data_IF_363133181847
#
_entry.id   IF_363133181847
#
_cell.length_a   1.000
_cell.length_b   1.000
_cell.length_c   1.000
_cell.angle_alpha   90.00
_cell.angle_beta   90.00
_cell.angle_gamma   90.00
#
_symmetry.space_group_name_H-M   'P 1'
#
loop_
_entity.id
_entity.type
_entity.pdbx_description
1 polymer ?
#
# COMPACT_ATOMS: atom_id res chain seq x y z
N UNK A 1 -8.63 30.27 -2.37
CA UNK A 1 -8.71 31.73 -2.67
C UNK A 1 -8.86 32.22 -1.71
N UNK A 2 -7.75 32.83 -0.46
CA UNK A 2 -7.95 33.41 0.62
C UNK A 2 -8.27 34.60 0.63
N UNK A 3 -8.98 35.10 1.38
CA UNK A 3 -9.61 36.02 2.10
C UNK A 3 -8.96 37.21 1.91
N UNK A 4 -7.33 37.38 2.38
CA UNK A 4 -6.76 38.12 2.55
C UNK A 4 -6.67 39.00 0.21
N UNK A 5 -6.89 38.23 -0.45
CA UNK A 5 -6.66 38.18 -1.78
C UNK A 5 -8.12 38.91 -2.00
N UNK A 6 -8.74 38.33 -1.81
CA UNK A 6 -10.09 39.04 -2.12
C UNK A 6 -10.66 40.47 -1.83
N UNK A 7 -9.76 40.98 -1.09
CA UNK A 7 -10.14 42.60 -0.89
C UNK A 7 -10.96 42.94 -0.03
N UNK A 8 -11.76 41.94 0.79
CA UNK A 8 -12.91 42.20 1.75
C UNK A 8 -12.03 42.76 3.11
N UNK A 9 -12.67 43.93 3.70
CA UNK A 9 -12.44 44.28 5.10
C UNK A 9 -13.23 42.96 5.76
N UNK A 10 -12.28 42.58 7.40
CA UNK A 10 -12.87 41.57 8.01
C UNK A 10 -12.37 42.71 9.48
N UNK A 11 -12.83 42.37 10.37
CA UNK A 11 -12.85 42.86 11.60
C UNK A 11 -13.40 41.62 12.78
N UNK A 12 -12.08 41.39 13.31
CA UNK A 12 -11.91 40.22 14.52
C UNK A 12 -12.27 40.83 15.96
N UNK A 13 -13.95 39.88 16.28
CA UNK A 13 -14.02 40.34 17.26
C UNK A 13 -13.44 40.67 18.82
N UNK A 14 -12.47 40.10 18.70
CA UNK A 14 -11.53 39.85 20.07
C UNK A 14 -10.66 41.47 19.65
N UNK A 15 -10.22 41.10 18.69
CA UNK A 15 -9.38 42.42 18.53
C UNK A 15 -9.92 43.33 17.48
N UNK A 16 -11.04 44.22 17.87
CA UNK A 16 -11.40 45.03 16.63
C UNK A 16 -10.53 46.11 16.11
N UNK A 17 -10.17 46.33 16.40
CA UNK A 17 -9.03 47.59 16.06
C UNK A 17 -7.65 46.90 15.06
N UNK A 18 -7.66 45.56 15.29
CA UNK A 18 -6.53 44.72 14.19
C UNK A 18 -6.76 45.21 12.80
N UNK A 19 -5.32 46.01 12.40
CA UNK A 19 -5.05 46.24 11.25
C UNK A 19 -4.59 45.51 9.94
N UNK A 20 -4.44 45.76 8.81
CA UNK A 20 -4.05 44.29 8.12
C UNK A 20 -2.38 44.30 8.42
N UNK A 21 -0.89 45.15 9.19
CA UNK A 21 -0.12 45.38 9.83
C UNK A 21 0.07 44.30 10.99
N UNK A 22 -0.86 44.60 11.93
CA UNK A 22 -1.00 44.01 12.78
C UNK A 22 -1.24 42.40 12.99
N UNK A 23 -2.65 41.76 12.13
CA UNK A 23 -3.21 40.43 11.74
C UNK A 23 -1.70 39.94 10.55
N UNK A 24 -1.24 40.82 9.80
CA UNK A 24 0.61 39.75 9.15
C UNK A 24 1.38 38.99 10.39
N UNK A 25 1.80 40.34 11.58
CA UNK A 25 2.75 39.89 12.17
C UNK A 25 2.55 39.10 13.19
N UNK A 26 1.12 39.29 14.05
CA UNK A 26 0.47 37.98 14.46
C UNK A 26 0.64 36.60 13.85
N UNK A 27 0.19 36.49 12.44
CA UNK A 27 0.17 34.96 11.94
C UNK A 27 1.68 34.43 11.40
N UNK A 28 2.52 35.59 11.24
CA UNK A 28 4.35 35.06 11.24
C UNK A 28 4.40 34.90 12.48
N UNK A 29 3.92 35.40 13.93
CA UNK A 29 4.46 34.99 14.66
C UNK A 29 3.68 33.73 15.27
N UNK A 30 2.19 33.27 14.92
CA UNK A 30 1.86 32.13 15.19
C UNK A 30 2.20 30.91 14.27
N UNK A 31 2.75 31.43 13.27
CA UNK A 31 3.34 30.18 12.31
C UNK A 31 4.98 30.01 12.90
N UNK A 32 5.78 31.00 13.60
CA UNK A 32 6.54 30.66 14.00
C UNK A 32 6.58 29.97 15.49
N UNK A 33 5.46 30.42 16.11
CA UNK A 33 5.18 29.03 17.24
C UNK A 33 4.53 27.69 17.02
N UNK A 34 4.01 27.72 16.12
CA UNK A 34 3.12 26.46 15.21
C UNK A 34 4.51 25.35 14.79
N UNK A 35 5.14 26.18 14.19
CA UNK A 35 6.89 25.63 14.21
C UNK A 35 7.64 24.89 15.14
N UNK A 36 7.89 25.47 16.08
CA UNK A 36 8.66 25.40 17.22
C UNK A 36 7.83 24.39 18.10
N UNK A 37 6.74 24.46 17.95
CA UNK A 37 5.71 23.58 18.78
C UNK A 37 5.67 21.97 18.00
N UNK A 38 6.24 22.23 16.67
CA UNK A 38 6.03 20.61 15.89
C UNK A 38 7.77 20.20 16.19
N UNK A 39 8.84 20.93 15.71
CA UNK A 39 9.66 20.69 16.55
C UNK A 39 10.26 19.85 17.86
N UNK A 40 9.85 20.52 19.02
CA UNK A 40 9.88 20.39 20.02
C UNK A 40 9.10 18.71 19.89
N UNK A 41 8.05 18.30 19.73
CA UNK A 41 6.88 17.85 19.66
C UNK A 41 7.76 16.36 18.79
N UNK A 42 8.46 16.32 17.82
CA UNK A 42 9.27 15.81 16.83
C UNK A 42 10.20 15.14 17.79
N UNK A 43 11.11 16.06 18.47
CA UNK A 43 11.98 15.61 19.62
C UNK A 43 11.95 14.75 20.54
N UNK A 44 10.68 14.92 21.23
CA UNK A 44 10.73 14.31 22.08
C UNK A 44 10.09 13.14 21.89
N UNK A 45 8.98 12.72 20.84
CA UNK A 45 8.98 11.32 20.07
C UNK A 45 10.17 10.82 19.60
N UNK A 46 10.99 11.32 18.73
CA UNK A 46 12.30 10.36 18.49
C UNK A 46 13.17 10.01 19.87
N UNK A 47 13.42 10.66 20.80
CA UNK A 47 13.42 10.75 22.21
C UNK A 47 12.83 9.17 22.88
N UNK A 48 11.92 8.91 22.76
CA UNK A 48 10.86 8.43 23.34
C UNK A 48 10.57 7.14 22.56
N UNK A 49 10.71 7.02 20.99
CA UNK A 49 10.79 5.94 20.18
C UNK A 49 12.58 5.35 20.21
N UNK A 50 13.50 5.96 20.84
CA UNK A 50 14.68 5.45 20.81
C UNK A 50 14.63 4.68 22.50
N UNK A 51 14.17 5.33 23.56
CA UNK A 51 13.64 4.49 24.47
C UNK A 51 12.80 3.39 24.44
N UNK A 52 12.11 2.47 23.47
CA UNK A 52 11.61 1.68 23.27
C UNK A 52 10.14 1.75 23.06
N UNK A 53 9.40 3.44 23.11
CA UNK A 53 8.23 3.77 23.16
C UNK A 53 7.74 3.55 22.05
N UNK A 54 7.02 2.57 21.96
CA UNK A 54 5.74 1.86 21.09
C UNK A 54 4.34 3.14 21.13
N UNK A 55 4.43 3.97 19.53
CA UNK A 55 3.43 4.86 19.42
C UNK A 55 2.18 3.83 18.34
N UNK A 56 0.69 4.25 18.87
CA UNK A 56 -0.16 3.53 18.10
C UNK A 56 -1.26 2.88 19.09
N UNK A 57 -2.42 2.46 18.49
CA UNK A 57 -3.35 1.02 19.32
C UNK A 57 -2.92 0.00 18.96
N UNK A 58 -2.35 -0.67 20.22
CA UNK A 58 -1.94 -2.04 19.93
C UNK A 58 -2.88 -2.71 19.67
N UNK A 59 -4.12 -2.51 20.10
CA UNK A 59 -5.30 -3.41 19.61
C UNK A 59 -6.22 -3.01 18.77
N UNK A 60 -5.39 -1.92 17.35
CA UNK A 60 -5.70 -1.53 16.42
C UNK A 60 -6.70 -2.10 15.32
N UNK A 61 -6.06 -3.26 15.36
CA UNK A 61 -6.75 -4.31 14.07
C UNK A 61 -7.82 -5.64 15.17
N UNK A 62 -7.13 -5.51 16.40
CA UNK A 62 -8.62 -6.44 17.05
C UNK A 62 -10.09 -6.23 16.87
N UNK A 63 -10.37 -5.28 16.87
CA UNK A 63 -11.77 -4.33 16.68
C UNK A 63 -12.69 -5.03 15.36
N UNK A 64 -11.03 -4.74 14.45
CA UNK A 64 -11.96 -5.08 12.98
C UNK A 64 -11.97 -6.52 12.87
N UNK A 65 -11.17 -7.09 13.37
CA UNK A 65 -11.17 -8.91 13.37
C UNK A 65 -12.31 -9.70 14.11
N UNK A 66 -12.71 -8.54 15.51
CA UNK A 66 -13.76 -9.01 16.12
C UNK A 66 -15.40 -8.73 15.28
N UNK A 67 -14.89 -8.04 14.63
CA UNK A 67 -15.88 -7.85 13.99
C UNK A 67 -16.52 -8.27 12.62
N UNK A 68 -15.76 -9.34 12.40
CA UNK A 68 -15.70 -9.68 10.95
C UNK A 68 -15.71 -8.88 9.78
N UNK A 69 -15.09 -7.36 10.15
CA UNK A 69 -14.60 -6.72 9.48
C UNK A 69 -13.43 -6.97 8.83
N UNK A 70 -12.28 -8.11 9.05
CA UNK A 70 -11.48 -8.24 8.17
C UNK A 70 -11.48 -8.42 6.58
N UNK A 71 -10.13 -8.29 5.98
CA UNK A 71 -9.73 -8.38 4.58
C UNK A 71 -9.89 -9.89 4.13
N UNK A 72 -10.52 -10.51 5.11
CA UNK A 72 -10.68 -11.83 4.60
C UNK A 72 -11.27 -12.71 3.28
N UNK A 73 -12.52 -11.94 3.28
CA UNK A 73 -13.34 -12.46 1.99
C UNK A 73 -12.44 -11.63 0.82
N UNK A 74 -11.81 -10.96 0.85
CA UNK A 74 -11.02 -9.57 -0.43
C UNK A 74 -9.99 -10.68 -0.22
N UNK A 75 -9.05 -11.52 0.78
CA UNK A 75 -8.08 -12.45 0.82
C UNK A 75 -8.60 -13.69 -0.32
N UNK A 76 -9.33 -14.14 0.20
CA UNK A 76 -9.85 -14.94 -0.62
C UNK A 76 -10.42 -15.12 -1.84
N UNK A 77 -11.17 -14.04 -2.40
CA UNK A 77 -11.06 -13.30 -3.99
C UNK A 77 -9.79 -13.64 -4.73
N UNK A 78 -8.95 -12.55 -4.06
CA UNK A 78 -7.71 -12.78 -4.30
C UNK A 78 -6.85 -13.88 -5.08
N UNK A 79 -6.78 -14.63 -3.84
CA UNK A 79 -6.04 -15.94 -3.80
C UNK A 79 -6.80 -16.86 -5.26
N UNK A 80 -8.18 -17.11 -4.95
CA UNK A 80 -9.10 -17.95 -6.11
C UNK A 80 -9.04 -17.23 -7.71
N UNK A 81 -8.98 -15.62 -8.23
CA UNK A 81 -8.74 -15.28 -8.87
C UNK A 81 -6.79 -15.89 -9.64
N UNK A 82 -5.99 -15.93 -8.52
CA UNK A 82 -4.77 -16.05 -8.59
C UNK A 82 -4.54 -17.68 -9.10
N UNK A 83 -5.53 -18.50 -8.46
CA UNK A 83 -5.74 -19.96 -8.64
C UNK A 83 -6.40 -20.32 -10.17
N UNK A 84 -7.54 -19.39 -10.75
CA UNK A 84 -7.37 -19.63 -11.48
C UNK A 84 -6.96 -19.01 -12.80
N UNK A 85 -5.98 -18.25 -12.97
CA UNK A 85 -5.22 -18.32 -13.94
C UNK A 85 -3.87 -18.78 -13.66
N UNK A 86 -3.75 -19.47 -12.61
CA UNK A 86 -2.56 -20.49 -12.74
C UNK A 86 -2.60 -21.67 -12.93
N UNK A 87 -4.60 -22.23 -13.44
CA UNK A 87 -4.74 -22.95 -13.75
C UNK A 87 -5.29 -23.23 -15.38
N UNK A 88 -5.09 -21.67 -15.86
CA UNK A 88 -5.40 -21.42 -17.46
C UNK A 88 -4.60 -20.93 -17.82
N UNK A 89 -3.37 -20.92 -17.25
CA UNK A 89 -1.78 -21.36 -17.86
C UNK A 89 -1.00 -22.53 -17.39
N UNK A 90 -1.34 -23.52 -17.05
CA UNK A 90 -1.32 -24.86 -16.66
C UNK A 90 -0.56 -25.51 -18.12
N UNK A 91 -1.26 -25.69 -19.45
CA UNK A 91 -1.24 -25.69 -20.54
C UNK A 91 0.64 -25.10 -21.33
N UNK A 92 -0.04 -24.01 -21.11
CA UNK A 92 1.47 -23.51 -22.04
C UNK A 92 2.27 -22.97 -21.12
N UNK A 93 2.65 -23.80 -19.17
CA UNK A 93 3.41 -24.05 -19.22
C UNK A 93 4.18 -25.29 -19.07
N UNK A 94 3.14 -26.09 -19.07
CA UNK A 94 3.90 -27.57 -19.80
C UNK A 94 4.09 -27.80 -21.55
N UNK A 95 3.50 -26.79 -22.05
CA UNK A 95 4.37 -26.74 -23.55
C UNK A 95 5.53 -25.93 -23.10
N UNK A 96 5.81 -25.05 -22.47
CA UNK A 96 7.34 -24.65 -22.57
C UNK A 96 8.33 -25.42 -21.80
N UNK A 97 7.85 -25.62 -20.91
CA UNK A 97 8.53 -27.01 -20.24
C UNK A 97 8.85 -28.30 -21.56
N UNK A 98 8.15 -28.49 -22.17
CA UNK A 98 8.12 -29.34 -22.84
C UNK A 98 9.08 -29.17 -24.49
N UNK A 99 9.30 -27.96 -24.24
CA UNK A 99 9.62 -27.11 -25.59
C UNK A 99 11.46 -27.36 -24.82
N UNK A 100 11.54 -27.33 -23.76
CA UNK A 100 13.20 -27.30 -23.03
C UNK A 100 13.38 -26.55 -22.15
N UNK A 101 12.35 -25.86 -21.80
CA UNK A 101 12.59 -24.41 -21.41
C UNK A 101 12.51 -25.01 -19.82
N UNK A 102 13.70 -25.76 -19.14
CA UNK A 102 13.37 -26.65 -17.85
C UNK A 102 13.29 -25.49 -17.09
N UNK A 103 14.62 -24.32 -16.51
CA UNK A 103 14.71 -23.50 -15.54
C UNK A 103 13.46 -22.37 -15.77
N UNK A 104 13.39 -21.73 -14.29
CA UNK A 104 12.50 -21.29 -14.10
C UNK A 104 13.00 -19.69 -15.14
N UNK A 105 14.36 -19.20 -14.90
CA UNK A 105 14.28 -18.25 -16.12
C UNK A 105 13.98 -18.52 -17.40
N UNK A 106 14.47 -19.66 -17.92
CA UNK A 106 14.25 -19.72 -19.15
C UNK A 106 12.34 -19.60 -19.51
N UNK A 107 12.20 -20.21 -18.28
CA UNK A 107 10.40 -19.93 -18.74
C UNK A 107 9.82 -18.80 -18.42
N UNK A 108 10.81 -17.89 -17.62
CA UNK A 108 9.86 -16.57 -17.51
C UNK A 108 10.26 -15.72 -18.96
N UNK A 109 11.57 -16.23 -19.60
CA UNK A 109 11.94 -15.30 -20.80
C UNK A 109 10.87 -15.73 -21.98
N UNK A 110 10.53 -17.22 -21.84
CA UNK A 110 9.82 -17.49 -23.13
C UNK A 110 8.33 -17.19 -22.92
N UNK A 111 7.70 -16.84 -21.23
CA UNK A 111 6.65 -16.32 -21.23
C UNK A 111 6.52 -15.21 -21.86
N UNK A 112 7.49 -14.30 -21.64
CA UNK A 112 7.81 -12.82 -21.94
C UNK A 112 7.83 -12.74 -23.38
N UNK A 113 8.71 -14.01 -24.40
CA UNK A 113 8.54 -13.97 -25.79
C UNK A 113 7.79 -13.89 -26.32
N UNK A 114 6.68 -15.00 -25.81
CA UNK A 114 5.80 -15.27 -26.05
C UNK A 114 4.08 -13.89 -25.72
N UNK A 115 5.05 -13.16 -25.62
CA UNK A 115 3.43 -11.50 -25.43
C UNK A 115 2.91 -12.32 -24.20
N UNK A 116 3.00 -13.25 -23.39
CA UNK A 116 1.95 -13.47 -22.60
C UNK A 116 2.07 -12.69 -21.34
N UNK A 117 1.61 -12.05 -20.60
CA UNK A 117 1.10 -10.99 -19.35
C UNK A 117 0.73 -12.01 -18.21
N UNK A 118 1.51 -11.28 -17.09
CA UNK A 118 0.70 -11.62 -15.61
C UNK A 118 -0.17 -11.47 -15.67
N UNK A 119 -1.02 -12.02 -14.53
CA UNK A 119 -2.69 -11.31 -13.94
C UNK A 119 -2.49 -9.50 -13.75
N UNK A 120 -1.59 -9.42 -13.48
CA UNK A 120 -1.80 -7.88 -13.46
C UNK A 120 -1.07 -6.90 -14.82
N UNK A 121 -0.85 -7.95 -16.07
CA UNK A 121 -0.38 -6.85 -17.02
C UNK A 121 1.12 -7.13 -17.11
N UNK A 122 1.76 -7.26 -15.99
CA UNK A 122 3.59 -6.97 -16.33
C UNK A 122 4.13 -8.19 -16.49
N UNK A 123 5.41 -7.88 -16.71
CA UNK A 123 6.31 -9.48 -17.70
C UNK A 123 6.57 -10.25 -16.38
N UNK A 124 6.78 -11.54 -17.07
CA UNK A 124 7.36 -12.86 -16.04
C UNK A 124 8.67 -12.80 -15.47
N UNK A 125 8.92 -12.97 -14.07
CA UNK A 125 10.05 -13.04 -13.33
C UNK A 125 10.28 -14.32 -13.17
N UNK A 126 11.64 -14.89 -12.73
CA UNK A 126 11.92 -16.19 -12.34
C UNK A 126 10.47 -16.64 -10.74
N UNK A 127 10.41 -15.59 -10.46
CA UNK A 127 10.08 -15.69 -8.68
C UNK A 127 8.57 -15.92 -9.28
N UNK A 128 7.89 -14.94 -10.16
CA UNK A 128 6.71 -15.16 -10.61
C UNK A 128 6.17 -16.63 -11.27
N UNK A 129 7.18 -17.66 -11.99
CA UNK A 129 7.00 -18.81 -12.61
C UNK A 129 6.71 -19.99 -11.03
N UNK A 130 7.89 -19.25 -10.28
CA UNK A 130 7.90 -20.27 -9.30
C UNK A 130 6.62 -20.00 -8.46
N UNK A 131 6.35 -19.25 -8.17
CA UNK A 131 4.90 -18.72 -7.20
C UNK A 131 3.58 -19.87 -8.50
N UNK A 132 3.98 -19.50 -9.59
CA UNK A 132 2.44 -19.99 -10.44
C UNK A 132 2.80 -21.69 -9.89
N UNK A 133 3.95 -21.89 -10.61
CA UNK A 133 4.13 -23.60 -10.28
C UNK A 133 3.84 -24.35 -8.84
N UNK A 134 4.20 -23.18 -6.99
CA UNK A 134 3.98 -24.01 -6.20
C UNK A 134 1.97 -23.53 -6.63
N UNK A 135 1.60 -22.69 -6.89
CA UNK A 135 0.34 -22.60 -7.07
C UNK A 135 -0.53 -24.12 -7.25
N UNK A 136 0.33 -24.53 -8.98
CA UNK A 136 -0.53 -25.59 -9.55
C UNK A 136 -0.16 -26.95 -8.59
N UNK A 137 1.15 -27.41 -8.34
CA UNK A 137 1.23 -28.18 -7.09
C UNK A 137 0.28 -28.87 -6.14
N UNK A 138 0.30 -27.25 -5.59
CA UNK A 138 -0.97 -26.94 -4.68
C UNK A 138 -2.02 -27.41 -4.67
N UNK A 139 -2.67 -27.63 -5.66
CA UNK A 139 -3.95 -27.50 -6.54
C UNK A 139 -4.07 -28.93 -6.83
N UNK A 140 -2.79 -29.55 -7.18
CA UNK A 140 -2.94 -31.01 -7.78
C UNK A 140 -3.24 -32.26 -6.46
N UNK A 141 -2.52 -31.30 -5.82
CA UNK A 141 -2.24 -32.19 -4.15
C UNK A 141 -3.73 -32.24 -3.29
N UNK A 142 -4.86 -31.57 -3.69
CA UNK A 142 -6.02 -31.58 -3.24
C UNK A 142 -7.05 -32.00 -3.80
N UNK A 143 -6.66 -32.48 -5.37
CA UNK A 143 -7.13 -33.13 -6.13
C UNK A 143 -7.42 -34.81 -6.62
N UNK A 144 -6.85 -35.68 -5.27
CA UNK A 144 -7.04 -37.14 -5.35
C UNK A 144 -7.65 -37.92 -4.18
N UNK A 145 -8.30 -39.20 -4.56
CA UNK A 145 -8.65 -39.64 -5.37
C UNK A 145 -10.58 -40.06 -4.30
N UNK A 146 -12.04 -39.70 -4.80
CA UNK A 146 -12.85 -40.89 -4.73
C UNK A 146 -12.49 -42.35 -5.12
#
# INVERSE_FOLDING_TARGET
MTLKESGADFVALDIPNANTMTVGMMAVMAQAEAEAISERTKAAMAAAKARGQTFGNPNGAAALHAAGKGNTDAVRAIKGKADAFAADLSDTLADVHAAGHITLKAQAQELNRRGIKTARGGRWHPSSVANLRNRLEGHQSHAGPL
#
